data_IF_954924320183
#
_entry.id   IF_954924320183
#
_cell.length_a   1.000
_cell.length_b   1.000
_cell.length_c   1.000
_cell.angle_alpha   90.00
_cell.angle_beta   90.00
_cell.angle_gamma   90.00
#
_symmetry.space_group_name_H-M   'P 1'
#
loop_
_entity.id
_entity.type
_entity.pdbx_description
1 polymer ?
#
# COMPACT_ATOMS: atom_id res chain seq x y z
N UNK A 1 40.67 -2.90 -31.75
CA UNK A 1 42.59 -3.10 -30.51
C UNK A 1 41.50 -2.40 -29.53
N UNK A 2 41.01 -2.38 -28.55
CA UNK A 2 41.41 -3.45 -27.27
C UNK A 2 41.80 -2.30 -26.05
N UNK A 3 40.17 -2.56 -25.76
CA UNK A 3 40.21 -2.66 -24.28
C UNK A 3 41.56 -2.63 -22.95
N UNK A 4 40.73 -2.03 -22.17
CA UNK A 4 41.20 -2.62 -20.54
C UNK A 4 41.93 -1.77 -19.58
N UNK A 5 41.04 -1.15 -18.33
CA UNK A 5 41.41 -1.06 -17.16
C UNK A 5 42.24 -0.11 -16.92
N UNK A 6 41.97 0.85 -16.27
CA UNK A 6 42.33 0.84 -14.43
C UNK A 6 41.65 1.07 -13.70
N UNK A 7 40.73 0.21 -12.71
CA UNK A 7 40.52 0.37 -11.41
C UNK A 7 40.53 1.05 -10.53
N UNK A 8 39.30 1.54 -10.43
CA UNK A 8 38.75 2.17 -8.92
C UNK A 8 38.10 1.32 -8.37
N UNK A 9 38.72 1.32 -7.25
CA UNK A 9 37.99 0.44 -6.18
C UNK A 9 36.97 0.86 -5.57
N UNK A 10 36.15 0.17 -5.55
CA UNK A 10 34.65 0.37 -5.15
C UNK A 10 34.34 0.45 -4.00
N UNK A 11 35.30 0.93 -2.84
CA UNK A 11 35.67 0.66 -1.11
C UNK A 11 35.43 1.80 -0.41
N UNK A 12 35.41 3.34 -1.32
CA UNK A 12 35.09 4.19 -0.03
C UNK A 12 34.15 5.31 -0.92
N UNK A 13 32.79 4.92 -1.28
CA UNK A 13 31.75 5.64 -1.45
C UNK A 13 30.31 5.56 -0.17
N UNK A 14 30.37 6.74 0.57
CA UNK A 14 29.30 6.82 1.57
C UNK A 14 28.22 6.07 1.85
N UNK A 15 28.81 5.81 3.17
CA UNK A 15 27.92 5.33 4.22
C UNK A 15 26.34 6.60 4.48
N UNK A 16 25.28 6.17 3.36
CA UNK A 16 24.30 6.62 3.39
C UNK A 16 23.66 6.51 4.74
N UNK A 17 23.92 7.07 6.23
CA UNK A 17 23.03 6.70 7.10
C UNK A 17 21.48 7.27 6.91
N UNK A 18 21.08 6.71 6.44
CA UNK A 18 19.42 6.90 5.94
C UNK A 18 18.69 6.10 7.49
N UNK A 19 19.15 6.19 8.75
CA UNK A 19 18.36 6.17 9.89
C UNK A 19 17.89 7.73 9.64
N UNK A 20 16.14 7.18 9.17
CA UNK A 20 15.20 7.91 9.62
C UNK A 20 14.54 7.50 11.20
N UNK A 21 15.75 8.04 11.31
CA UNK A 21 15.43 8.58 13.15
C UNK A 21 13.88 9.49 13.22
N UNK A 22 13.30 9.06 13.06
CA UNK A 22 11.77 9.46 14.01
C UNK A 22 11.83 9.59 15.37
N UNK A 23 13.01 10.04 15.68
CA UNK A 23 12.83 9.89 17.59
C UNK A 23 13.43 11.14 17.62
N UNK A 24 12.97 12.24 16.91
CA UNK A 24 13.52 14.11 17.30
C UNK A 24 11.35 13.94 18.38
N UNK A 25 10.60 13.49 17.75
CA UNK A 25 9.66 14.12 18.16
C UNK A 25 8.77 13.42 19.76
N UNK A 26 9.25 11.95 20.27
CA UNK A 26 9.25 11.46 21.38
C UNK A 26 9.97 11.90 22.36
N UNK A 27 11.42 12.25 21.79
CA UNK A 27 12.54 12.85 22.83
C UNK A 27 11.82 14.44 23.16
N UNK A 28 11.55 15.23 22.31
CA UNK A 28 10.68 16.73 22.77
C UNK A 28 9.80 16.65 23.68
N UNK A 29 8.59 15.50 23.82
CA UNK A 29 7.43 15.49 24.53
C UNK A 29 8.18 15.22 26.32
N UNK A 30 9.20 14.14 26.03
CA UNK A 30 9.77 14.07 27.34
C UNK A 30 10.70 14.81 28.40
N UNK A 31 11.40 16.04 27.11
CA UNK A 31 11.40 16.92 27.72
C UNK A 31 10.74 18.24 28.08
N UNK A 32 9.85 18.34 27.66
CA UNK A 32 8.31 19.00 27.77
C UNK A 32 7.83 18.96 28.92
N UNK A 33 7.28 17.39 29.07
CA UNK A 33 7.29 16.85 30.48
C UNK A 33 7.87 17.39 31.59
N UNK A 34 9.42 17.10 31.77
CA UNK A 34 10.39 17.79 32.58
C UNK A 34 10.28 19.07 32.94
N UNK A 35 9.99 19.49 31.70
CA UNK A 35 9.93 21.21 31.85
C UNK A 35 8.47 21.29 32.59
N UNK A 36 7.71 21.28 32.48
CA UNK A 36 6.11 21.39 33.07
C UNK A 36 6.12 20.87 34.52
N UNK A 37 6.97 19.94 34.79
CA UNK A 37 7.14 19.33 35.83
C UNK A 37 7.59 20.40 36.58
N UNK A 38 9.34 20.89 36.36
CA UNK A 38 10.19 21.83 36.63
C UNK A 38 9.33 23.20 37.32
N UNK A 39 8.61 23.37 35.90
CA UNK A 39 7.92 24.70 36.59
C UNK A 39 6.97 24.29 37.56
N UNK A 40 6.04 23.67 37.23
CA UNK A 40 5.51 23.34 38.80
C UNK A 40 6.08 23.23 40.00
N UNK A 41 7.17 22.69 40.09
CA UNK A 41 7.80 22.74 41.42
C UNK A 41 8.55 24.25 42.06
N UNK A 42 8.87 24.83 40.65
CA UNK A 42 9.87 26.27 41.02
C UNK A 42 8.89 27.71 40.79
N UNK A 43 7.44 27.34 40.34
CA UNK A 43 6.60 29.11 39.83
C UNK A 43 6.43 29.73 41.15
N UNK A 44 6.62 30.95 40.97
CA UNK A 44 6.00 31.91 42.30
C UNK A 44 4.70 32.23 41.43
N UNK A 45 3.78 32.43 42.71
CA UNK A 45 2.38 32.83 42.68
C UNK A 45 2.39 33.81 41.56
N UNK A 46 2.83 34.72 41.79
CA UNK A 46 2.66 36.40 40.80
C UNK A 46 2.46 36.60 39.61
N UNK A 47 3.42 35.60 38.40
CA UNK A 47 3.09 35.95 37.19
C UNK A 47 2.88 34.71 36.36
N UNK A 48 1.55 33.93 36.15
CA UNK A 48 2.13 32.53 35.81
C UNK A 48 1.43 32.29 34.16
N UNK A 49 1.11 33.38 33.40
CA UNK A 49 -0.20 33.53 32.19
C UNK A 49 1.16 33.32 31.26
N UNK A 50 1.73 33.49 30.76
CA UNK A 50 2.41 33.54 29.59
C UNK A 50 3.02 32.22 29.11
N UNK A 51 3.72 31.96 30.39
CA UNK A 51 4.11 30.01 29.69
C UNK A 51 2.77 29.41 30.04
N UNK A 52 1.96 29.41 30.86
CA UNK A 52 0.88 28.42 30.53
C UNK A 52 0.26 28.71 28.89
N UNK A 53 -0.05 29.83 28.43
CA UNK A 53 -0.34 29.75 26.89
C UNK A 53 0.16 29.52 26.01
N UNK A 54 1.46 29.21 26.20
CA UNK A 54 2.45 28.53 25.08
C UNK A 54 2.26 26.89 24.82
N UNK A 55 2.20 26.59 26.88
CA UNK A 55 2.44 25.60 27.20
C UNK A 55 1.17 24.47 26.40
N UNK A 56 -0.01 25.22 26.87
CA UNK A 56 -1.40 24.59 26.15
C UNK A 56 -1.37 24.52 24.62
N UNK A 57 -0.60 25.60 24.07
CA UNK A 57 -0.43 25.20 22.52
C UNK A 57 0.24 24.19 21.81
N UNK A 58 1.49 24.08 22.79
CA UNK A 58 2.34 23.25 22.46
C UNK A 58 1.84 22.00 22.58
N UNK A 59 1.27 21.37 23.61
CA UNK A 59 0.40 20.31 24.13
C UNK A 59 -0.76 20.12 23.17
N UNK A 60 -1.50 21.01 22.68
CA UNK A 60 -2.61 20.71 21.33
C UNK A 60 -1.80 20.36 20.14
N UNK A 61 -0.65 21.01 19.72
CA UNK A 61 0.33 20.72 18.41
C UNK A 61 0.35 19.08 18.79
N UNK A 62 1.24 18.87 20.24
CA UNK A 62 1.72 17.48 20.42
C UNK A 62 0.41 16.23 20.39
N UNK A 63 -0.62 16.72 20.55
CA UNK A 63 -2.01 15.65 20.60
C UNK A 63 -2.59 15.76 19.64
N UNK A 64 -2.46 16.57 18.21
CA UNK A 64 -2.71 16.50 17.03
C UNK A 64 -1.72 15.26 16.06
N UNK A 65 -0.33 15.84 16.59
CA UNK A 65 0.71 15.10 15.74
C UNK A 65 0.53 13.12 15.84
N UNK A 66 -0.04 13.37 17.81
CA UNK A 66 0.23 11.72 17.72
C UNK A 66 -1.30 11.37 17.41
N UNK A 67 -2.65 12.02 17.10
CA UNK A 67 -4.01 11.69 16.34
C UNK A 67 -3.55 11.43 14.83
N UNK A 68 -2.37 12.42 14.14
CA UNK A 68 -1.94 11.66 12.67
C UNK A 68 -1.64 10.58 12.82
N UNK A 69 -0.42 10.08 13.62
CA UNK A 69 0.46 9.02 13.75
C UNK A 69 -0.27 7.89 14.10
N UNK A 70 -1.48 7.99 15.08
CA UNK A 70 -2.39 6.91 15.23
C UNK A 70 -3.31 6.34 13.61
N UNK A 71 -3.54 7.77 12.95
CA UNK A 71 -4.47 7.55 11.68
C UNK A 71 -3.44 7.10 10.61
N UNK A 72 -2.35 7.55 10.24
CA UNK A 72 -1.32 7.00 9.52
C UNK A 72 -0.69 5.31 9.59
N UNK A 73 -0.78 4.90 10.98
CA UNK A 73 -0.58 3.69 11.53
C UNK A 73 -2.10 2.61 11.73
N UNK A 74 -3.42 3.08 11.78
CA UNK A 74 -4.52 3.03 11.37
C UNK A 74 -4.57 2.39 10.12
N UNK A 75 -4.11 3.07 9.26
CA UNK A 75 -4.34 3.16 7.43
C UNK A 75 -3.03 1.78 7.13
N UNK A 76 -2.09 1.72 7.38
CA UNK A 76 -1.20 0.97 7.11
C UNK A 76 -1.57 -0.44 8.21
N UNK A 77 -1.97 -0.59 8.85
CA UNK A 77 -2.49 -2.23 9.50
C UNK A 77 -3.76 -2.11 8.44
N UNK A 78 -4.67 -1.47 8.18
CA UNK A 78 -5.13 -1.66 7.36
C UNK A 78 -4.78 -2.00 5.68
N UNK A 79 -3.88 -1.90 5.62
CA UNK A 79 -3.08 -1.74 3.55
C UNK A 79 -2.32 -3.57 4.33
N UNK A 80 -2.32 -3.94 5.83
CA UNK A 80 -1.44 -4.59 5.72
C UNK A 80 -2.37 -5.86 5.38
N UNK A 81 -3.60 -6.19 5.99
CA UNK A 81 -4.39 -7.04 6.08
C UNK A 81 -5.10 -6.81 4.45
N UNK A 82 -5.61 -5.92 3.89
CA UNK A 82 -5.72 -6.27 2.19
C UNK A 82 -4.96 -6.77 1.38
N UNK A 83 -3.17 -6.81 1.84
CA UNK A 83 -2.31 -7.47 0.98
C UNK A 83 -2.78 -9.25 0.43
N UNK A 84 -2.55 -9.50 -0.49
CA UNK A 84 -3.35 -10.62 -1.31
C UNK A 84 -4.60 -10.67 -0.77
N UNK A 85 -5.69 -9.64 -1.08
CA UNK A 85 -7.06 -9.45 -1.22
C UNK A 85 -7.19 -8.97 -2.48
N UNK A 86 -8.51 -9.74 -2.96
CA UNK A 86 -8.81 -8.41 -4.00
C UNK A 86 -9.68 -7.43 -3.93
N UNK A 87 -9.51 -6.28 -4.30
CA UNK A 87 -10.32 -4.80 -3.89
C UNK A 87 -10.70 -4.17 -4.93
N UNK A 88 -11.98 -3.33 -4.88
CA UNK A 88 -12.17 -2.68 -5.57
C UNK A 88 -11.97 -1.03 -5.04
N UNK A 89 -11.46 0.01 -5.89
CA UNK A 89 -11.67 1.52 -5.59
C UNK A 89 -11.89 2.52 -6.57
N UNK A 90 -12.25 4.09 -6.01
CA UNK A 90 -12.89 4.87 -7.26
C UNK A 90 -11.48 5.95 -7.34
N UNK A 91 -10.80 5.90 -8.40
CA UNK A 91 -9.63 7.07 -8.53
C UNK A 91 -9.93 8.03 -9.12
N UNK A 92 -10.08 9.19 -8.97
CA UNK A 92 -10.37 10.32 -9.59
C UNK A 92 -9.26 10.54 -9.98
N UNK A 93 -9.26 11.03 -11.52
CA UNK A 93 -8.28 11.65 -12.32
C UNK A 93 -8.80 13.10 -12.09
N UNK A 94 -7.31 14.16 -11.61
CA UNK A 94 -7.47 15.74 -10.99
C UNK A 94 -7.38 16.46 -12.20
N UNK A 95 -6.92 15.83 -13.45
CA UNK A 95 -6.57 16.77 -14.46
C UNK A 95 -8.11 16.87 -15.37
N UNK A 96 -8.89 15.60 -14.97
CA UNK A 96 -10.35 15.09 -15.88
C UNK A 96 -11.53 15.51 -15.14
N UNK A 97 -11.60 14.98 -13.79
CA UNK A 97 -12.47 14.82 -12.81
C UNK A 97 -12.97 13.92 -12.99
N UNK A 98 -13.05 13.16 -14.05
CA UNK A 98 -13.64 11.58 -14.27
C UNK A 98 -12.94 10.39 -12.97
N UNK A 99 -13.76 9.92 -12.87
CA UNK A 99 -13.73 8.81 -11.39
C UNK A 99 -13.50 7.11 -12.39
N UNK A 100 -12.56 7.12 -12.26
CA UNK A 100 -12.46 5.45 -12.85
C UNK A 100 -12.33 4.45 -11.83
N UNK A 101 -12.80 3.34 -12.09
CA UNK A 101 -12.70 2.23 -11.14
C UNK A 101 -11.92 0.93 -11.19
N UNK A 102 -10.40 0.97 -10.76
CA UNK A 102 -9.51 0.18 -10.27
C UNK A 102 -10.10 -1.02 -9.82
N UNK A 103 -9.99 -2.32 -10.04
CA UNK A 103 -10.31 -3.53 -9.48
C UNK A 103 -8.92 -4.70 -9.84
N UNK A 104 -8.94 -5.13 -8.76
CA UNK A 104 -7.24 -6.03 -8.73
C UNK A 104 -6.97 -6.68 -7.38
N UNK A 105 -5.84 -7.61 -7.30
CA UNK A 105 -5.26 -7.56 -5.94
C UNK A 105 -4.34 -7.36 -5.55
N UNK A 106 -4.20 -6.52 -4.30
CA UNK A 106 -3.00 -6.06 -3.60
C UNK A 106 -2.09 -6.69 -3.83
N UNK A 107 -1.12 -6.35 -4.66
CA UNK A 107 0.38 -7.08 -4.68
C UNK A 107 1.76 -5.82 -3.72
N UNK A 108 1.23 -4.90 -3.37
CA UNK A 108 2.56 -3.95 -2.79
C UNK A 108 1.88 -2.88 -2.00
N UNK A 109 2.58 -2.59 -0.81
CA UNK A 109 1.63 -1.47 0.17
C UNK A 109 3.11 -0.39 -0.20
N UNK A 110 2.70 0.64 -0.20
CA UNK A 110 3.83 2.18 -0.17
C UNK A 110 3.42 3.18 0.99
N UNK A 111 4.24 3.97 1.30
CA UNK A 111 3.44 5.46 2.23
C UNK A 111 4.62 6.20 1.66
N UNK A 112 3.74 7.11 1.32
CA UNK A 112 3.87 8.75 0.79
C UNK A 112 3.36 9.85 1.67
N UNK A 113 4.62 10.78 2.45
CA UNK A 113 3.71 11.88 3.29
C UNK A 113 3.04 11.32 4.00
N UNK A 114 2.79 10.16 4.66
CA UNK A 114 2.25 9.59 5.91
C UNK A 114 0.76 8.91 5.37
N UNK A 115 0.61 9.48 3.79
CA UNK A 115 -0.51 8.48 3.61
C UNK A 115 0.13 7.09 3.17
N UNK A 116 -1.26 5.84 3.29
CA UNK A 116 -0.59 4.59 2.27
C UNK A 116 -1.45 4.50 1.06
N UNK A 117 -0.71 3.76 0.36
CA UNK A 117 -1.22 3.22 -0.46
C UNK A 117 -0.84 1.98 -1.06
N UNK A 118 -1.96 1.31 -2.10
CA UNK A 118 -2.03 -0.09 -2.36
C UNK A 118 -1.77 -0.39 -3.46
N UNK A 119 -0.49 -0.82 -4.09
CA UNK A 119 -0.47 -1.52 -5.57
C UNK A 119 -1.57 -2.04 -5.99
N UNK A 120 -2.33 -1.74 -6.75
CA UNK A 120 -3.36 -2.80 -7.71
C UNK A 120 -3.54 -2.54 -8.98
N UNK A 121 -3.06 -3.48 -9.94
CA UNK A 121 -3.36 -3.86 -11.20
C UNK A 121 -2.64 -2.58 -11.72
N UNK A 122 -1.13 -2.41 -11.18
CA UNK A 122 -0.06 -1.63 -11.89
C UNK A 122 -0.21 -0.20 -11.07
N UNK A 123 -1.50 0.46 -10.43
CA UNK A 123 -2.08 1.26 -9.91
C UNK A 123 -1.58 1.57 -8.64
N UNK A 124 -1.20 2.95 -8.31
CA UNK A 124 -1.26 2.79 -6.44
C UNK A 124 -2.73 3.85 -6.44
N UNK A 125 -3.30 3.45 -5.18
CA UNK A 125 -4.72 3.39 -4.68
C UNK A 125 -4.53 3.63 -3.85
N UNK A 126 -5.22 5.00 -2.96
CA UNK A 126 -5.22 5.30 -1.14
C UNK A 126 -5.81 4.18 -0.68
N UNK A 127 -5.26 3.75 0.58
CA UNK A 127 -6.24 2.81 0.84
C UNK A 127 -7.53 3.52 1.87
N UNK A 128 -7.91 4.66 1.76
CA UNK A 128 -9.36 5.68 2.13
C UNK A 128 -10.30 6.05 0.90
N UNK A 129 -9.87 4.72 -0.49
CA UNK A 129 -10.63 5.12 -1.27
C UNK A 129 -11.05 3.31 -2.18
N UNK A 130 -11.09 2.60 -1.14
CA UNK A 130 -11.05 1.33 -1.68
C UNK A 130 -12.91 1.29 -0.55
N UNK A 131 -13.94 0.53 -1.97
CA UNK A 131 -14.71 0.60 -1.93
C UNK A 131 -15.65 -0.64 -1.53
N UNK A 132 -14.78 -1.89 -1.98
CA UNK A 132 -15.20 -3.14 -1.81
C UNK A 132 -13.90 -4.00 -1.41
N UNK A 133 -13.68 -4.90 -0.42
CA UNK A 133 -12.86 -6.08 -0.17
C UNK A 133 -13.24 -7.27 -0.54
N UNK A 134 -12.79 -7.73 -1.26
CA UNK A 134 -13.11 -9.62 -1.61
C UNK A 134 -12.05 -10.32 -1.31
N UNK A 135 -12.80 -11.15 -0.11
CA UNK A 135 -11.54 -12.49 0.23
C UNK A 135 -11.98 -13.50 -0.43
N UNK A 136 -11.17 -14.08 -1.39
CA UNK A 136 -11.16 -15.41 -2.38
C UNK A 136 -10.99 -16.60 -1.23
N UNK A 137 -11.67 -17.33 -1.15
CA UNK A 137 -10.95 -18.24 -0.35
C UNK A 137 -10.72 -19.74 -0.81
N UNK A 138 -9.83 -20.00 -0.50
CA UNK A 138 -9.21 -21.63 -0.92
C UNK A 138 -10.66 -22.38 -1.56
N UNK A 139 -11.69 -22.35 -0.76
CA UNK A 139 -12.45 -23.08 -1.13
C UNK A 139 -13.50 -22.72 -3.02
N UNK A 140 -13.36 -21.31 -2.91
CA UNK A 140 -13.37 -20.62 -3.91
C UNK A 140 -12.71 -20.98 -5.41
N UNK A 141 -11.15 -20.87 -5.09
CA UNK A 141 -10.41 -21.28 -5.96
C UNK A 141 -9.86 -22.67 -6.44
N UNK A 142 -10.86 -23.57 -5.48
CA UNK A 142 -10.55 -24.76 -6.21
C UNK A 142 -11.94 -25.34 -6.73
N UNK A 143 -12.88 -24.79 -6.29
CA UNK A 143 -14.05 -25.13 -7.32
C UNK A 143 -13.79 -24.62 -8.16
N UNK A 144 -13.30 -23.13 -8.85
CA UNK A 144 -13.24 -22.68 -10.31
C UNK A 144 -12.27 -23.59 -10.46
N UNK A 145 -11.14 -24.33 -10.23
CA UNK A 145 -9.75 -24.52 -10.67
C UNK A 145 -10.78 -26.03 -11.22
N UNK A 146 -11.43 -26.59 -10.81
CA UNK A 146 -11.97 -27.76 -11.13
C UNK A 146 -13.36 -27.41 -12.34
N UNK A 147 -13.56 -26.38 -12.30
CA UNK A 147 -14.96 -25.65 -13.35
C UNK A 147 -13.81 -25.73 -14.58
N UNK A 148 -12.66 -24.83 -14.51
CA UNK A 148 -11.82 -24.89 -15.63
C UNK A 148 -11.46 -26.06 -16.07
N UNK A 149 -10.24 -27.08 -15.65
CA UNK A 149 -10.52 -27.96 -16.10
C UNK A 149 -11.58 -28.63 -16.50
N UNK A 150 -13.08 -29.23 -16.26
CA UNK A 150 -14.09 -29.14 -17.07
C UNK A 150 -14.21 -28.42 -18.65
N UNK A 151 -14.45 -27.47 -18.12
CA UNK A 151 -14.08 -26.68 -19.37
C UNK A 151 -13.69 -27.03 -20.14
N UNK A 152 -11.72 -27.01 -20.06
CA UNK A 152 -10.94 -27.01 -20.96
C UNK A 152 -11.21 -28.55 -21.70
N UNK A 153 -11.69 -29.54 -20.78
CA UNK A 153 -11.72 -31.20 -21.66
C UNK A 153 -13.27 -31.26 -22.36
N UNK A 154 -14.43 -30.39 -22.14
CA UNK A 154 -15.16 -29.75 -23.10
C UNK A 154 -14.79 -29.44 -24.44
N UNK A 155 -13.97 -28.45 -24.44
CA UNK A 155 -13.24 -27.88 -25.59
C UNK A 155 -12.88 -28.69 -26.14
N UNK A 156 -11.82 -29.42 -25.62
CA UNK A 156 -10.46 -30.29 -26.36
C UNK A 156 -11.22 -31.43 -26.97
N UNK A 157 -12.62 -31.97 -26.32
CA UNK A 157 -13.57 -32.90 -27.10
C UNK A 157 -14.13 -32.08 -28.37
N UNK A 158 -15.03 -30.66 -28.25
CA UNK A 158 -15.48 -30.03 -29.55
C UNK A 158 -14.40 -29.79 -30.65
N UNK A 159 -13.66 -29.63 -30.00
CA UNK A 159 -12.38 -29.32 -31.22
C UNK A 159 -12.17 -30.66 -31.78
N UNK A 160 -12.20 -31.70 -31.12
CA UNK A 160 -11.79 -33.20 -31.55
C UNK A 160 -13.02 -33.66 -32.83
N UNK A 161 -14.00 -33.23 -32.21
CA UNK A 161 -15.20 -33.37 -33.33
C UNK A 161 -15.47 -32.43 -34.43
N UNK A 162 -14.95 -31.28 -34.20
CA UNK A 162 -14.69 -30.15 -35.44
C UNK A 162 -13.80 -30.68 -36.56
N UNK A 163 -12.61 -31.32 -36.12
CA UNK A 163 -11.43 -31.87 -36.80
C UNK A 163 -11.66 -33.18 -37.45
N UNK A 164 -12.57 -34.19 -36.85
CA UNK A 164 -13.16 -35.45 -37.23
C UNK A 164 -14.40 -34.73 -38.55
N UNK A 165 -15.36 -33.95 -38.39
CA UNK A 165 -16.13 -33.34 -39.44
C UNK A 165 -15.23 -33.06 -40.53
N UNK A 166 -14.42 -32.09 -40.56
CA UNK A 166 -13.31 -31.47 -41.35
C UNK A 166 -12.80 -32.50 -42.50
N UNK A 167 -12.25 -33.39 -41.63
CA UNK A 167 -11.81 -34.59 -42.51
C UNK A 167 -12.88 -35.62 -43.35
N UNK A 168 -14.06 -35.74 -42.90
CA UNK A 168 -14.89 -36.70 -43.25
C UNK A 168 -15.77 -35.44 -45.03
N UNK A 169 -15.42 -34.49 -45.18
CA UNK A 169 -16.34 -33.92 -46.17
C UNK A 169 -15.46 -34.14 -47.23
N UNK A 170 -13.92 -34.00 -46.93
CA UNK A 170 -12.49 -34.49 -48.12
C UNK A 170 -12.81 -35.77 -49.26
N UNK A 171 -13.77 -36.35 -47.84
CA UNK A 171 -14.02 -37.92 -48.89
C UNK A 171 -15.34 -38.26 -49.63
N UNK A 172 -15.95 -37.00 -49.68
CA UNK A 172 -17.16 -37.24 -50.45
C UNK A 172 -17.87 -36.51 -51.52
N UNK A 173 -16.44 -35.96 -52.22
CA UNK A 173 -16.53 -35.21 -53.79
C UNK A 173 -16.26 -36.01 -54.72
N UNK A 174 -15.64 -37.14 -54.62
CA UNK A 174 -15.29 -37.98 -55.53
C UNK A 174 -15.28 -39.65 -55.46
N UNK A 175 -17.18 -39.32 -56.31
CA UNK A 175 -17.30 -40.26 -56.98
C UNK A 175 -18.88 -39.64 -57.78
#
# INVERSE_FOLDING_TARGET
>A
MSDITSSIDSKYLYSGDSAKTNTNSDLDKDAFLNLLVTQLQYQDPLNPTDDKQFIAQMAQFSSLEQMQNLNSNSSKMLAYSLMNKVVQAEVSDEATGDTETVTGTVDGITTEEGKTYLHVDGKDVSVDDITTITDISQAQILQEMETINTSITALKEEVIKLKASEGSIATETIE
#
